data_IF_051627420554
#
_entry.id   IF_051627420554
#
_cell.length_a   1.000
_cell.length_b   1.000
_cell.length_c   1.000
_cell.angle_alpha   90.00
_cell.angle_beta   90.00
_cell.angle_gamma   90.00
#
_symmetry.space_group_name_H-M   'P 1'
#
loop_
_entity.id
_entity.type
_entity.pdbx_description
1 polymer ?
#
# COMPACT_ATOMS: atom_id res chain seq x y z
N UNK A 1 6.07 -39.11 -14.31
CA UNK A 1 6.65 -37.85 -13.92
C UNK A 1 6.46 -36.77 -14.03
N UNK A 2 5.85 -36.12 -15.54
CA UNK A 2 6.05 -34.97 -16.20
C UNK A 2 4.75 -34.32 -15.12
N UNK A 3 3.50 -34.69 -14.95
CA UNK A 3 2.56 -34.07 -14.33
C UNK A 3 2.23 -33.76 -12.97
N UNK A 4 3.36 -34.81 -12.78
CA UNK A 4 3.66 -34.85 -10.52
C UNK A 4 4.13 -33.70 -10.49
N UNK A 5 5.64 -33.23 -11.25
CA UNK A 5 6.53 -32.17 -11.14
C UNK A 5 5.19 -30.56 -11.51
N UNK A 6 4.95 -30.33 -12.59
CA UNK A 6 3.92 -29.57 -12.96
C UNK A 6 2.86 -29.11 -11.90
N UNK A 7 2.18 -30.29 -11.15
CA UNK A 7 1.53 -30.00 -9.57
C UNK A 7 2.08 -29.54 -8.47
N UNK A 8 3.61 -29.98 -8.07
CA UNK A 8 4.34 -29.31 -7.12
C UNK A 8 4.60 -28.07 -7.22
N UNK A 9 5.40 -27.85 -8.62
CA UNK A 9 5.09 -26.15 -8.88
C UNK A 9 4.34 -25.25 -9.00
N UNK A 10 2.61 -25.32 -9.04
CA UNK A 10 1.80 -24.79 -9.21
C UNK A 10 1.22 -24.72 -7.75
N UNK A 11 1.80 -25.86 -6.83
CA UNK A 11 1.35 -26.25 -5.76
C UNK A 11 2.25 -24.77 -5.12
N UNK A 12 3.58 -25.08 -5.22
CA UNK A 12 4.87 -23.97 -4.42
C UNK A 12 4.56 -22.82 -5.10
N UNK A 13 3.99 -22.48 -6.36
CA UNK A 13 3.68 -21.42 -6.64
C UNK A 13 2.37 -20.29 -6.19
N UNK A 14 1.54 -21.12 -5.42
CA UNK A 14 0.10 -20.41 -5.02
C UNK A 14 0.44 -20.04 -3.47
N UNK A 15 1.07 -21.04 -3.02
CA UNK A 15 1.33 -21.07 -1.65
C UNK A 15 2.46 -19.75 -1.37
N UNK A 16 3.75 -19.67 -1.89
CA UNK A 16 4.75 -18.55 -1.94
C UNK A 16 3.82 -17.26 -2.37
N UNK A 17 2.96 -17.03 -3.35
CA UNK A 17 1.82 -16.39 -4.00
C UNK A 17 1.31 -15.83 -2.46
N UNK A 18 0.53 -16.61 -1.46
CA UNK A 18 -0.35 -16.29 -0.34
C UNK A 18 0.58 -16.05 0.80
N UNK A 19 1.57 -16.60 0.75
CA UNK A 19 2.90 -15.92 1.93
C UNK A 19 2.75 -14.59 1.64
N UNK A 20 2.98 -13.85 0.23
CA UNK A 20 3.70 -12.74 -0.15
C UNK A 20 2.58 -11.76 0.30
N UNK A 21 1.75 -12.25 0.04
CA UNK A 21 0.36 -11.41 -0.12
C UNK A 21 -0.31 -11.21 1.33
N UNK A 22 0.05 -12.53 2.07
CA UNK A 22 0.12 -12.05 3.88
C UNK A 22 1.08 -10.86 4.28
N UNK A 23 1.89 -11.49 3.86
CA UNK A 23 3.22 -10.53 4.28
C UNK A 23 3.39 -8.97 3.84
N UNK A 24 2.70 -8.69 2.60
CA UNK A 24 2.24 -7.35 1.82
C UNK A 24 1.27 -6.88 2.89
N UNK A 25 -0.16 -7.32 3.16
CA UNK A 25 -1.27 -6.81 3.81
C UNK A 25 -0.79 -6.87 5.30
N UNK A 26 0.25 -7.47 5.89
CA UNK A 26 1.03 -7.04 7.47
C UNK A 26 1.53 -5.87 7.58
N UNK A 27 2.41 -5.77 6.49
CA UNK A 27 3.27 -4.54 6.21
C UNK A 27 2.34 -2.93 6.15
N UNK A 28 1.79 -3.14 5.15
CA UNK A 28 0.08 -2.25 5.07
C UNK A 28 -0.16 -1.85 6.14
N UNK A 29 -1.05 -2.94 7.04
CA UNK A 29 -1.73 -2.45 8.22
C UNK A 29 -0.62 -1.95 9.00
N UNK A 30 0.89 -2.42 9.01
CA UNK A 30 1.63 -1.76 10.18
C UNK A 30 1.48 -0.14 10.22
N UNK A 31 1.82 -0.24 8.66
CA UNK A 31 2.33 1.18 8.59
C UNK A 31 1.29 2.08 8.58
N UNK A 32 0.13 1.31 8.07
CA UNK A 32 -1.40 2.62 8.22
C UNK A 32 -1.43 2.40 9.85
N UNK A 33 -1.17 1.69 10.54
CA UNK A 33 -1.27 2.16 12.12
C UNK A 33 -0.04 2.89 12.78
N UNK A 34 1.02 2.62 12.39
CA UNK A 34 1.98 3.75 12.52
C UNK A 34 1.31 5.29 12.27
N UNK A 35 1.07 5.23 11.11
CA UNK A 35 0.71 6.88 10.50
C UNK A 35 -0.57 7.22 11.12
N UNK A 36 -1.81 6.31 11.63
CA UNK A 36 -2.51 6.14 12.29
C UNK A 36 -2.21 6.76 13.43
N UNK A 37 -1.70 6.45 14.22
CA UNK A 37 -1.09 6.67 15.75
C UNK A 37 -0.31 7.67 16.18
N UNK A 38 0.83 8.10 15.69
CA UNK A 38 2.10 8.59 15.59
C UNK A 38 1.98 10.10 14.55
N UNK A 39 1.25 11.29 15.11
CA UNK A 39 1.51 12.13 14.27
C UNK A 39 2.68 12.74 13.78
N UNK A 40 3.11 13.02 12.31
CA UNK A 40 3.46 13.26 11.12
C UNK A 40 4.81 14.16 11.14
N UNK A 41 3.55 15.27 11.95
CA UNK A 41 3.93 16.88 12.55
C UNK A 41 4.61 16.86 13.88
N UNK A 42 4.37 16.28 14.66
CA UNK A 42 5.33 16.39 15.54
C UNK A 42 6.28 15.03 15.92
N UNK A 43 6.08 13.92 15.45
CA UNK A 43 6.98 12.61 15.78
C UNK A 43 7.97 12.78 14.45
N UNK A 44 9.48 12.87 15.46
CA UNK A 44 10.94 13.05 14.64
C UNK A 44 11.16 12.19 13.87
N UNK A 45 10.58 10.59 13.45
CA UNK A 45 10.89 9.44 12.77
C UNK A 45 10.53 9.67 11.61
N UNK A 46 9.04 9.88 11.26
CA UNK A 46 8.83 10.09 10.12
C UNK A 46 10.18 10.85 8.99
N UNK A 47 10.53 10.36 8.29
CA UNK A 47 11.68 10.54 6.91
C UNK A 47 11.20 11.99 6.15
N UNK A 48 11.95 12.87 6.23
CA UNK A 48 11.69 13.83 5.58
C UNK A 48 11.57 13.76 4.18
N UNK A 49 10.80 14.58 3.52
CA UNK A 49 11.25 14.48 1.73
C UNK A 49 12.35 15.17 1.62
N UNK A 50 13.23 14.03 0.99
CA UNK A 50 14.58 14.33 0.43
C UNK A 50 14.38 15.81 -0.62
N UNK A 51 13.43 15.08 -1.55
CA UNK A 51 13.81 16.35 -2.96
C UNK A 51 13.12 17.95 -2.42
N UNK A 52 12.36 17.49 -2.11
CA UNK A 52 11.82 18.84 -1.17
C UNK A 52 13.39 19.56 -0.20
N UNK A 53 13.55 18.92 0.75
CA UNK A 53 15.04 19.10 1.33
C UNK A 53 15.90 19.92 0.43
N UNK A 54 16.23 19.12 -0.52
CA UNK A 54 17.55 19.36 -1.59
C UNK A 54 16.77 20.46 -2.16
N UNK A 55 16.04 20.83 -3.02
CA UNK A 55 15.51 21.53 -4.36
C UNK A 55 14.39 22.41 -3.83
N UNK A 56 13.55 22.24 -3.09
CA UNK A 56 12.67 23.30 -2.07
C UNK A 56 11.20 22.60 -3.21
N UNK A 57 11.53 21.82 -4.01
CA UNK A 57 10.32 21.31 -5.18
C UNK A 57 9.40 20.62 -4.12
N UNK A 58 8.17 21.02 -4.45
CA UNK A 58 7.15 19.78 -3.99
C UNK A 58 6.45 18.57 -4.59
N UNK A 59 7.00 17.44 -4.68
CA UNK A 59 6.34 16.22 -5.71
C UNK A 59 5.14 15.83 -5.58
N UNK A 60 4.34 14.85 -6.09
CA UNK A 60 3.25 14.75 -6.16
C UNK A 60 2.85 14.40 -5.03
N UNK A 61 4.24 13.30 -4.52
CA UNK A 61 4.37 12.81 -2.97
C UNK A 61 4.41 13.30 -2.21
N UNK A 62 4.70 14.89 -1.95
CA UNK A 62 4.62 15.78 -0.67
C UNK A 62 3.24 15.77 -0.13
N UNK A 63 3.75 15.47 1.35
CA UNK A 63 2.42 15.64 2.40
C UNK A 63 1.91 14.05 2.54
N UNK A 64 2.07 13.28 1.76
CA UNK A 64 1.04 11.75 1.79
C UNK A 64 1.30 11.16 3.01
N UNK A 65 2.19 11.04 3.98
CA UNK A 65 1.85 10.90 4.96
C UNK A 65 1.18 11.68 6.14
N UNK A 66 1.52 13.11 6.18
CA UNK A 66 0.33 13.58 6.88
C UNK A 66 -1.07 13.99 6.73
N UNK A 67 -1.16 13.88 5.26
CA UNK A 67 -2.22 13.46 4.76
C UNK A 67 -3.21 12.09 4.92
N UNK A 68 -2.55 11.27 5.04
CA UNK A 68 -2.95 9.89 5.32
C UNK A 68 -3.73 10.04 6.72
N UNK A 69 -2.62 10.54 7.62
CA UNK A 69 -2.51 10.81 9.48
C UNK A 69 -4.34 11.70 9.19
N UNK A 70 -4.42 12.65 8.71
CA UNK A 70 -5.50 13.31 8.75
C UNK A 70 -7.31 12.45 8.10
N UNK A 71 -6.12 11.93 7.03
CA UNK A 71 -7.60 10.88 6.50
C UNK A 71 -8.10 9.96 7.93
N UNK A 72 -7.11 9.14 8.61
CA UNK A 72 -7.39 8.18 9.05
C UNK A 72 -8.33 8.48 10.35
N UNK A 73 -7.85 9.93 10.73
CA UNK A 73 -8.75 10.52 11.71
C UNK A 73 -10.55 10.98 11.12
N UNK A 74 -10.23 11.36 9.90
CA UNK A 74 -11.82 11.67 9.35
C UNK A 74 -11.83 12.98 8.66
N UNK A 75 -10.81 13.73 9.12
CA UNK A 75 -10.48 15.10 8.38
C UNK A 75 -10.30 15.04 6.86
N UNK A 76 -10.97 15.02 5.94
CA UNK A 76 -10.98 14.70 4.59
C UNK A 76 -10.25 16.50 3.91
N UNK A 77 -10.73 16.70 4.53
CA UNK A 77 -10.66 18.54 3.82
C UNK A 77 -9.12 18.63 4.43
N UNK A 78 -8.65 18.71 5.52
CA UNK A 78 -7.56 18.88 6.02
C UNK A 78 -6.12 17.53 5.18
N UNK A 79 -6.84 16.34 4.71
CA UNK A 79 -6.03 15.75 3.99
C UNK A 79 -5.85 15.72 3.00
N UNK A 80 -6.94 16.59 1.90
CA UNK A 80 -6.66 17.51 0.35
C UNK A 80 -6.00 18.86 0.45
N UNK A 81 -5.78 19.41 1.71
CA UNK A 81 -4.90 20.60 2.03
C UNK A 81 -3.52 19.82 2.11
N UNK A 82 -3.27 18.69 2.65
CA UNK A 82 -2.03 18.50 2.60
C UNK A 82 -1.83 18.05 1.14
N UNK A 83 -2.19 17.12 0.45
CA UNK A 83 -1.72 16.21 -1.09
C UNK A 83 -3.27 16.57 -1.32
N UNK A 84 -3.41 17.07 -2.85
CA UNK A 84 -4.69 16.79 -3.68
C UNK A 84 -4.75 15.57 -4.59
N UNK A 85 -4.01 15.00 -4.86
CA UNK A 85 -3.38 13.91 -4.98
C UNK A 85 -3.50 12.30 -3.96
N UNK A 86 -4.27 13.19 -2.71
CA UNK A 86 -5.12 11.99 -1.84
C UNK A 86 -5.02 11.08 -2.33
N UNK A 87 -7.13 11.16 -2.65
CA UNK A 87 -7.89 10.69 -3.10
C UNK A 87 -7.54 9.52 -4.05
N UNK A 88 -6.53 9.98 -5.18
CA UNK A 88 -5.70 9.03 -6.64
C UNK A 88 -4.68 8.01 -5.42
N UNK A 89 -4.19 8.20 -4.57
CA UNK A 89 -3.31 7.27 -3.74
C UNK A 89 -4.29 6.69 -2.97
N UNK A 90 -4.95 6.68 -1.94
CA UNK A 90 -6.14 5.94 -1.66
C UNK A 90 -6.18 4.85 -2.33
N UNK A 91 -7.21 5.25 -3.52
CA UNK A 91 -7.82 4.37 -4.23
C UNK A 91 -6.67 3.50 -4.72
N UNK A 92 -5.56 3.81 -5.00
CA UNK A 92 -4.51 3.20 -5.62
C UNK A 92 -3.94 1.67 -4.47
N UNK A 93 -3.73 2.46 -2.93
CA UNK A 93 -3.47 1.45 -2.12
C UNK A 93 -4.80 0.85 -1.62
N UNK A 94 -5.96 1.26 -1.45
CA UNK A 94 -7.42 0.43 -1.58
C UNK A 94 -7.26 -1.09 -2.32
N UNK A 95 -6.88 -0.50 -3.69
CA UNK A 95 -7.02 -1.55 -4.71
C UNK A 95 -5.72 -2.49 -4.43
N UNK A 96 -4.72 -2.06 -4.09
CA UNK A 96 -3.22 -3.48 -4.30
C UNK A 96 -3.92 -3.72 -2.61
N UNK A 97 -4.52 -3.19 -1.46
CA UNK A 97 -4.98 -4.37 -0.81
C UNK A 97 -5.99 -4.99 -0.37
N UNK A 98 -6.96 -4.52 -1.74
CA UNK A 98 -7.88 -5.67 -2.08
C UNK A 98 -7.48 -6.95 -3.25
N UNK A 99 -6.74 -6.40 -3.66
CA UNK A 99 -5.90 -7.05 -4.85
C UNK A 99 -4.91 -8.58 -3.83
N UNK A 100 -4.20 -8.29 -2.68
CA UNK A 100 -3.75 -8.84 -1.49
C UNK A 100 -4.63 -9.52 -1.33
N UNK A 101 -5.81 -9.00 -0.40
CA UNK A 101 -6.61 -9.74 0.31
C UNK A 101 -7.27 -11.18 -0.72
N UNK A 102 -7.41 -10.78 -2.02
CA UNK A 102 -8.02 -11.70 -2.98
C UNK A 102 -7.26 -12.66 -3.12
N UNK A 103 -5.88 -12.35 -3.29
CA UNK A 103 -4.69 -13.18 -3.48
C UNK A 103 -4.53 -14.23 -2.17
N UNK A 104 -4.62 -13.59 -0.66
CA UNK A 104 -4.67 -14.26 0.03
C UNK A 104 -5.95 -15.44 0.84
N UNK A 105 -7.11 -15.07 0.16
CA UNK A 105 -8.03 -15.94 0.38
C UNK A 105 -8.42 -17.13 -0.46
N UNK A 106 -8.06 -16.22 -2.23
CA UNK A 106 -8.64 -17.26 -2.99
C UNK A 106 -7.76 -17.55 -3.44
N UNK A 107 -6.18 -17.62 -3.45
CA UNK A 107 -4.96 -17.92 -4.16
C UNK A 107 -5.24 -17.53 -5.67
N UNK A 108 -5.82 -16.63 -5.90
CA UNK A 108 -5.43 -15.92 -7.00
C UNK A 108 -6.01 -14.29 -6.99
N UNK A 109 -4.90 -13.92 -7.40
CA UNK A 109 -5.01 -12.21 -7.58
C UNK A 109 -6.21 -11.72 -8.57
N UNK A 110 -6.62 -10.32 -8.50
CA UNK A 110 -7.04 -9.44 -9.80
C UNK A 110 -6.43 -10.12 -10.54
N UNK A 111 -7.00 -11.12 -11.31
CA UNK A 111 -6.59 -11.71 -12.83
C UNK A 111 -6.51 -10.33 -13.73
N UNK A 112 -4.78 -9.90 -13.97
CA UNK A 112 -4.92 -8.91 -15.01
C UNK A 112 -4.46 -9.28 -16.15
N UNK A 113 -5.90 -9.77 -16.67
CA UNK A 113 -6.26 -10.41 -18.15
C UNK A 113 -7.30 -9.33 -18.58
N UNK A 114 -6.91 -7.96 -18.49
CA UNK A 114 -7.51 -6.43 -18.90
C UNK A 114 -6.31 -6.14 -19.67
N UNK A 115 -6.50 -6.75 -21.21
CA UNK A 115 -5.84 -6.31 -22.42
C UNK A 115 -6.58 -7.71 -23.08
N UNK A 116 -6.95 -7.52 -24.36
CA UNK A 116 -7.67 -8.53 -24.84
C UNK A 116 -6.40 -9.49 -25.91
#
# INVERSE_FOLDING_TARGET
MTEHKILEDKISASTVERILAVAGIAAIGAGAFIVAYFNPTTAGFFPVCPLYYLTGIHCPGCGLTRGFHALFHGDVLTALHFNALLPAYALVFGFMLVSMILVAVRGRGLSWRIVP
#
